data_IF_550603508319
#
_entry.id   IF_550603508319
#
_cell.length_a   1.000
_cell.length_b   1.000
_cell.length_c   1.000
_cell.angle_alpha   90.00
_cell.angle_beta   90.00
_cell.angle_gamma   90.00
#
_symmetry.space_group_name_H-M   'P 1'
#
loop_
_entity.id
_entity.type
_entity.pdbx_description
1 polymer ?
#
# COMPACT_ATOMS: atom_id res chain seq x y z
N UNK A 1 -5.77 6.92 11.03
CA UNK A 1 -4.88 6.04 11.24
C UNK A 1 -4.64 5.19 9.92
N UNK A 2 -3.82 4.63 9.28
CA UNK A 2 -3.25 3.81 8.35
C UNK A 2 -3.60 2.44 9.05
N UNK A 3 -4.55 1.40 8.14
CA UNK A 3 -5.78 0.21 8.48
C UNK A 3 -4.75 -0.76 8.04
N UNK A 4 -4.05 -0.46 6.79
CA UNK A 4 -3.66 -1.73 6.29
C UNK A 4 -2.56 -1.14 4.92
N UNK A 5 -1.52 -2.01 4.51
CA UNK A 5 -0.77 -1.72 2.87
C UNK A 5 -0.80 -2.70 2.42
N UNK A 6 -0.99 -2.99 0.99
CA UNK A 6 -1.31 -3.38 0.48
C UNK A 6 -0.29 -3.62 -1.05
N UNK A 7 0.58 -4.26 -1.70
CA UNK A 7 1.20 -4.31 -2.70
C UNK A 7 0.83 -5.84 -3.53
N UNK A 8 0.39 -5.60 -4.80
CA UNK A 8 -0.52 -6.40 -6.09
C UNK A 8 -0.08 -6.65 -6.84
N UNK A 9 0.59 -7.47 -7.67
CA UNK A 9 1.17 -7.70 -8.85
C UNK A 9 -0.75 -7.37 -9.49
N UNK A 10 -0.51 -6.51 -11.21
CA UNK A 10 -1.11 -6.97 -12.64
C UNK A 10 -1.79 -8.13 -12.39
N UNK A 11 -1.37 -9.33 -11.76
CA UNK A 11 -2.33 -10.68 -11.60
C UNK A 11 -3.35 -10.83 -10.62
N UNK A 12 -2.79 -10.10 -9.39
CA UNK A 12 -3.84 -10.03 -8.09
C UNK A 12 -2.98 -11.01 -7.37
N UNK A 13 -2.05 -11.32 -7.32
CA UNK A 13 -1.28 -11.86 -6.53
C UNK A 13 -0.74 -10.72 -5.31
N UNK A 14 -0.94 -10.84 -4.38
CA UNK A 14 0.05 -10.30 -3.08
C UNK A 14 1.23 -10.67 -2.98
N UNK A 15 2.09 -9.28 -3.80
CA UNK A 15 3.77 -9.58 -2.95
C UNK A 15 4.10 -8.96 -1.76
N UNK A 16 2.92 -7.93 -0.91
CA UNK A 16 2.83 -7.36 0.24
C UNK A 16 1.76 -7.33 0.96
N UNK A 17 1.69 -7.96 1.80
CA UNK A 17 -0.13 -7.40 2.67
C UNK A 17 0.57 -7.36 4.12
N UNK A 18 0.18 -6.32 4.33
CA UNK A 18 0.35 -5.70 5.70
C UNK A 18 -0.88 -5.18 6.24
N UNK A 19 -1.16 -5.94 7.55
CA UNK A 19 -2.17 -5.56 8.22
C UNK A 19 -2.08 -4.95 9.93
N UNK A 20 -2.53 -3.85 10.10
CA UNK A 20 -2.19 -3.26 11.40
C UNK A 20 -3.58 -3.28 12.48
N UNK A 21 -4.26 -3.59 12.18
CA UNK A 21 -5.64 -4.24 12.40
C UNK A 21 -5.50 -5.52 12.41
N UNK A 22 -6.39 -6.03 13.66
CA UNK A 22 -6.27 -7.73 13.68
C UNK A 22 -7.88 -8.16 12.90
N UNK A 23 -7.18 -8.62 11.48
CA UNK A 23 -8.26 -9.62 10.85
C UNK A 23 -8.16 -11.13 10.70
N UNK A 24 -9.29 -11.79 10.46
CA UNK A 24 -9.16 -13.20 10.64
C UNK A 24 -8.38 -13.46 8.95
N UNK A 25 -7.65 -14.34 8.83
CA UNK A 25 -6.69 -14.76 7.80
C UNK A 25 -8.21 -14.81 6.24
N UNK A 26 -9.22 -15.38 6.66
CA UNK A 26 -10.49 -15.37 5.36
C UNK A 26 -10.79 -13.66 5.27
N UNK A 27 -10.81 -12.92 6.19
CA UNK A 27 -11.22 -11.52 5.38
C UNK A 27 -10.34 -10.93 4.60
N UNK A 28 -9.04 -11.00 5.43
CA UNK A 28 -7.73 -10.19 4.55
C UNK A 28 -7.69 -11.00 3.54
N UNK A 29 -8.00 -12.43 3.09
CA UNK A 29 -8.11 -12.60 1.62
C UNK A 29 -9.46 -11.93 0.72
N UNK A 30 -10.26 -11.91 1.55
CA UNK A 30 -11.43 -11.10 0.70
C UNK A 30 -11.44 -10.36 0.56
N UNK A 31 -10.34 -9.36 1.26
CA UNK A 31 -10.36 -7.84 1.44
C UNK A 31 -9.33 -7.31 0.54
N UNK A 32 -7.96 -8.76 -0.22
CA UNK A 32 -7.17 -8.19 -1.40
C UNK A 32 -8.09 -8.79 -2.28
N UNK A 33 -9.14 -9.51 -2.98
CA UNK A 33 -9.50 -9.70 -4.03
C UNK A 33 -10.55 -8.50 -4.38
N UNK A 34 -11.23 -8.38 -3.45
CA UNK A 34 -12.05 -6.93 -3.57
C UNK A 34 -11.23 -5.85 -3.71
N UNK A 35 -9.99 -5.59 -3.06
CA UNK A 35 -9.40 -4.46 -3.69
C UNK A 35 -8.97 -4.96 -4.89
N UNK A 36 -8.72 -5.55 -5.29
CA UNK A 36 -7.53 -6.31 -6.91
C UNK A 36 -8.88 -5.83 -7.72
N UNK A 37 -9.96 -6.72 -7.76
CA UNK A 37 -11.05 -6.28 -8.49
C UNK A 37 -11.60 -4.83 -9.16
N UNK A 38 -11.62 -4.01 -7.44
CA UNK A 38 -11.97 -2.60 -7.83
C UNK A 38 -10.89 -2.41 -8.72
N UNK A 39 -9.61 -2.18 -8.51
CA UNK A 39 -8.29 -1.71 -9.22
C UNK A 39 -8.13 -1.70 -10.44
N UNK A 40 -8.45 -3.14 -11.36
CA UNK A 40 -7.89 -3.82 -12.62
C UNK A 40 -9.08 -3.12 -13.32
N UNK A 41 -10.63 -2.84 -12.59
CA UNK A 41 -11.62 -2.15 -13.27
C UNK A 41 -11.75 -0.63 -13.93
N UNK A 42 -10.47 0.11 -13.29
CA UNK A 42 -10.49 1.36 -13.28
C UNK A 42 -9.81 1.50 -14.37
N UNK A 43 -10.43 2.99 -15.31
CA UNK A 43 -9.51 3.69 -15.90
C UNK A 43 -8.30 4.04 -15.67
N UNK A 44 -7.12 4.82 -16.34
CA UNK A 44 -5.88 4.97 -15.82
C UNK A 44 -6.46 6.49 -15.74
N UNK A 45 -7.23 7.23 -16.00
CA UNK A 45 -7.45 8.66 -16.07
C UNK A 45 -8.25 8.90 -14.97
N UNK A 46 -8.99 8.08 -14.39
CA UNK A 46 -9.44 8.18 -13.42
C UNK A 46 -8.65 8.87 -11.53
N UNK A 47 -9.32 8.95 -10.49
CA UNK A 47 -8.64 9.54 -9.09
C UNK A 47 -8.09 8.31 -9.20
N UNK A 48 -7.32 8.65 -7.77
CA UNK A 48 -6.06 7.34 -7.20
C UNK A 48 -6.66 6.98 -6.01
N UNK A 49 -8.14 7.72 -5.42
CA UNK A 49 -9.00 7.68 -4.59
C UNK A 49 -9.98 6.82 -4.70
N UNK A 50 -10.03 5.74 -4.13
CA UNK A 50 -11.44 4.73 -3.38
C UNK A 50 -11.82 4.43 -2.29
N UNK A 51 -13.12 4.56 -2.10
CA UNK A 51 -14.28 4.32 -0.97
C UNK A 51 -13.88 3.04 -0.60
N UNK A 52 -13.17 2.54 0.35
CA UNK A 52 -12.77 1.54 0.79
C UNK A 52 -13.98 1.05 2.15
N UNK A 53 -14.78 1.47 2.34
CA UNK A 53 -16.08 1.03 3.38
C UNK A 53 -16.37 -0.19 3.10
N UNK A 54 -17.20 -0.70 2.11
CA UNK A 54 -17.21 -2.06 1.48
C UNK A 54 -16.76 -3.20 2.19
N UNK A 55 -15.63 -2.68 2.44
CA UNK A 55 -14.29 -3.93 2.56
C UNK A 55 -13.55 -4.05 3.98
N UNK A 56 -13.88 -2.60 4.41
CA UNK A 56 -12.76 -1.99 5.53
C UNK A 56 -13.79 -1.32 6.74
N UNK A 57 -14.49 -1.18 6.50
CA UNK A 57 -15.62 -1.12 7.69
C UNK A 57 -16.22 0.77 7.41
N UNK A 58 -17.46 1.44 8.11
CA UNK A 58 -17.03 2.80 7.92
C UNK A 58 -15.84 3.67 8.17
N UNK A 59 -15.92 4.60 7.18
CA UNK A 59 -14.88 6.06 7.02
C UNK A 59 -13.35 5.37 7.08
N UNK A 60 -13.67 3.63 6.20
CA UNK A 60 -12.36 3.45 5.26
C UNK A 60 -12.08 4.53 3.94
N UNK A 61 -10.95 4.95 3.30
CA UNK A 61 -10.32 5.10 2.40
C UNK A 61 -9.40 4.72 1.94
N UNK A 62 -9.39 4.43 0.70
CA UNK A 62 -7.80 3.67 0.16
C UNK A 62 -7.03 4.72 -0.71
N UNK A 63 -6.33 4.52 -1.00
CA UNK A 63 -5.05 5.69 -2.01
C UNK A 63 -4.18 4.56 -3.02
N UNK A 64 -4.84 4.32 -3.89
CA UNK A 64 -3.66 3.24 -5.19
C UNK A 64 -2.73 4.19 -5.97
N UNK A 65 -1.41 3.65 -6.37
CA UNK A 65 -0.71 4.25 -7.42
C UNK A 65 -0.07 2.94 -7.86
N UNK A 66 -0.17 2.72 -9.35
CA UNK A 66 0.53 1.89 -10.55
C UNK A 66 1.82 2.19 -10.75
N UNK A 67 2.91 1.20 -10.27
CA UNK A 67 4.15 1.55 -10.57
C UNK A 67 4.68 0.05 -11.64
N UNK A 68 5.12 0.08 -13.07
CA UNK A 68 5.65 -1.05 -13.64
C UNK A 68 4.65 -2.57 -13.79
N UNK A 69 4.64 -3.43 -12.83
CA UNK A 69 4.13 -4.44 -12.78
C UNK A 69 3.17 -4.42 -11.34
N UNK A 70 3.41 -3.54 -10.28
CA UNK A 70 2.72 -3.44 -9.10
C UNK A 70 1.74 -2.20 -8.95
N UNK A 71 0.71 -2.74 -8.35
CA UNK A 71 0.25 -1.69 -7.78
C UNK A 71 0.30 -1.66 -5.71
N UNK A 72 0.81 -0.39 -5.35
CA UNK A 72 0.84 -0.12 -4.32
C UNK A 72 -0.62 0.92 -3.84
N UNK A 73 -0.89 0.13 -2.64
CA UNK A 73 -2.30 0.25 -1.82
C UNK A 73 -1.99 0.70 -0.38
N UNK A 74 -2.70 1.73 0.09
CA UNK A 74 -2.96 2.34 1.40
C UNK A 74 -4.20 2.35 1.43
N UNK A 75 -4.54 1.88 2.67
CA UNK A 75 -5.79 1.84 3.50
C UNK A 75 -5.88 2.25 4.51
N UNK A 76 -6.69 3.53 4.71
CA UNK A 76 -6.70 4.86 6.32
C UNK A 76 -7.95 4.92 6.87
N UNK A 77 -8.31 5.43 7.05
CA UNK A 77 -9.21 5.93 8.20
C UNK A 77 -9.66 7.37 7.83
N UNK A 78 -10.91 8.22 7.32
CA UNK A 78 -11.08 9.53 7.47
C UNK A 78 -10.27 10.25 8.18
N UNK A 79 -9.70 10.36 8.97
CA UNK A 79 -8.77 11.06 9.60
C UNK A 79 -7.47 11.30 9.07
N UNK A 80 -6.79 10.86 8.02
CA UNK A 80 -5.76 10.77 7.17
C UNK A 80 -6.01 11.66 5.94
N UNK A 81 -5.32 12.64 5.45
CA UNK A 81 -5.10 13.29 4.45
C UNK A 81 -4.80 12.20 3.17
N UNK A 82 -5.78 12.07 2.45
CA UNK A 82 -5.45 11.28 1.00
C UNK A 82 -4.35 12.08 0.48
N UNK A 83 -4.36 12.68 0.01
CA UNK A 83 -2.93 13.44 -0.81
C UNK A 83 -1.87 12.79 -0.14
N UNK A 84 -1.57 13.29 1.31
CA UNK A 84 -0.55 12.98 1.91
C UNK A 84 0.05 11.32 1.66
N UNK A 85 -1.31 10.63 2.00
CA UNK A 85 -0.79 8.66 1.63
C UNK A 85 -0.42 8.90 0.45
N UNK A 86 -1.04 9.37 -0.44
CA UNK A 86 -0.44 9.36 -2.14
C UNK A 86 1.09 9.77 -1.89
N UNK A 87 1.50 10.72 -1.08
CA UNK A 87 2.74 11.11 -1.44
C UNK A 87 3.80 10.08 -0.39
N UNK A 88 2.99 9.64 0.41
CA UNK A 88 3.65 8.34 1.32
C UNK A 88 3.90 7.17 0.18
N UNK A 89 3.34 6.60 -0.57
CA UNK A 89 3.39 5.68 -1.39
C UNK A 89 4.92 5.96 -2.60
N UNK A 90 4.43 7.08 -3.11
CA UNK A 90 5.65 7.72 -3.80
C UNK A 90 7.07 7.72 -3.24
N UNK A 91 7.50 8.23 -1.89
CA UNK A 91 8.40 8.57 -1.32
C UNK A 91 9.10 7.17 -0.81
N UNK A 92 8.18 5.98 -0.46
CA UNK A 92 8.50 4.44 -0.28
C UNK A 92 8.87 4.36 -1.16
N UNK A 93 8.08 4.37 -2.87
CA UNK A 93 9.37 3.53 -4.02
C UNK A 93 10.63 4.13 -3.88
N UNK A 94 10.32 5.30 -3.98
CA UNK A 94 11.55 5.43 -3.93
C UNK A 94 13.15 5.30 -3.45
N UNK A 95 12.43 5.08 -1.52
CA UNK A 95 12.99 4.86 -1.08
C UNK A 95 13.68 3.10 -1.31
N UNK A 96 12.96 2.38 -1.90
CA UNK A 96 12.69 1.09 -2.08
C UNK A 96 13.93 1.00 -3.17
N UNK A 97 13.64 1.99 -4.36
CA UNK A 97 14.65 1.80 -5.30
C UNK A 97 16.35 2.45 -5.11
N UNK A 98 16.42 3.48 -4.35
CA UNK A 98 17.46 3.66 -3.62
C UNK A 98 18.38 2.99 -2.79
N UNK A 99 17.38 1.75 -2.12
CA UNK A 99 18.34 0.41 -1.26
C UNK A 99 18.31 -0.13 -2.18
N UNK A 100 17.72 -0.79 -3.02
CA UNK A 100 18.26 -2.04 -3.64
C UNK A 100 18.66 -1.54 -5.15
N UNK A 101 19.12 -0.36 -5.82
CA UNK A 101 19.37 -0.28 -6.99
C UNK A 101 18.79 -0.38 -8.00
N UNK A 102 17.66 -0.07 -8.49
CA UNK A 102 16.56 -0.43 -9.54
C UNK A 102 16.09 -1.23 -9.06
N UNK A 103 15.10 -0.75 -8.14
CA UNK A 103 14.05 -2.13 -7.74
C UNK A 103 13.00 -2.84 -8.55
N UNK A 104 13.42 -4.05 -8.81
CA UNK A 104 12.00 -5.03 -9.36
C UNK A 104 11.06 -5.43 -8.52
N UNK A 105 10.22 -5.94 -8.93
CA UNK A 105 9.20 -6.56 -8.33
C UNK A 105 9.91 -8.22 -7.84
N UNK A 106 10.74 -8.79 -7.86
CA UNK A 106 11.68 -9.93 -7.53
C UNK A 106 12.14 -9.57 -6.20
N UNK A 107 12.34 -8.37 -6.12
CA UNK A 107 13.81 -7.96 -4.90
C UNK A 107 12.86 -7.76 -3.79
N UNK A 108 11.26 -7.07 -4.31
CA UNK A 108 10.63 -6.93 -3.20
C UNK A 108 9.74 -8.32 -3.29
N UNK A 109 9.54 -9.61 -3.57
CA UNK A 109 9.39 -10.63 -2.99
C UNK A 109 10.73 -11.43 -2.57
N UNK A 110 11.84 -11.28 -2.77
CA UNK A 110 12.67 -11.67 -2.06
C UNK A 110 13.03 -11.21 -0.63
N UNK A 111 13.34 -9.91 -0.52
CA UNK A 111 13.46 -8.97 0.63
C UNK A 111 12.20 -8.34 1.27
N UNK A 112 11.00 -9.95 1.26
CA UNK A 112 9.73 -9.30 1.94
C UNK A 112 9.63 -8.46 3.74
N UNK A 113 11.09 -9.10 4.39
CA UNK A 113 11.02 -8.89 5.78
C UNK A 113 11.60 -7.86 5.70
N UNK A 114 12.54 -7.28 4.96
CA UNK A 114 13.11 -5.62 4.56
C UNK A 114 12.08 -4.95 3.99
N UNK A 115 11.31 -5.15 3.04
CA UNK A 115 10.75 -4.29 2.61
C UNK A 115 9.19 -4.01 3.86
N UNK A 116 8.98 -4.95 4.28
CA UNK A 116 8.00 -4.82 5.62
C UNK A 116 8.36 -3.51 6.83
N UNK A 117 9.95 -3.65 7.20
CA UNK A 117 10.27 -2.91 7.90
C UNK A 117 10.40 -1.41 7.21
N UNK A 118 10.27 -1.09 6.17
CA UNK A 118 10.02 -0.14 5.36
C UNK A 118 8.70 0.66 5.30
N UNK A 119 7.81 -0.42 5.24
CA UNK A 119 6.30 0.40 6.15
C UNK A 119 5.98 0.56 6.90
N UNK A 120 5.76 2.43 7.10
CA UNK A 120 5.52 2.70 8.20
C UNK A 120 4.03 2.55 9.00
N UNK A 121 3.85 1.83 10.07
CA UNK A 121 2.33 2.06 10.62
C UNK A 121 1.84 3.14 10.71
N UNK A 122 2.52 4.57 10.40
CA UNK A 122 1.73 5.89 10.66
C UNK A 122 2.99 6.89 9.84
N UNK A 123 2.04 8.41 9.95
CA UNK A 123 2.71 9.11 9.43
C UNK A 123 4.16 9.66 10.02
N UNK A 124 4.13 9.24 11.63
CA UNK A 124 5.04 9.67 12.57
C UNK A 124 6.40 9.20 12.19
N UNK A 125 6.10 7.91 12.34
CA UNK A 125 7.30 6.63 12.20
C UNK A 125 7.74 7.27 10.73
N UNK A 126 7.34 7.53 9.86
CA UNK A 126 7.76 7.71 8.34
C UNK A 126 8.79 9.12 8.19
N UNK A 127 8.00 10.25 9.01
CA UNK A 127 9.13 11.57 8.69
C UNK A 127 10.37 11.09 10.02
N UNK A 128 10.48 9.82 10.86
CA UNK A 128 11.68 9.74 11.14
C UNK A 128 12.05 8.99 9.94
N UNK A 129 11.80 8.12 9.37
CA UNK A 129 12.21 7.25 8.30
C UNK A 129 12.83 8.33 7.48
N UNK A 130 12.29 9.29 7.52
CA UNK A 130 12.80 10.16 5.91
C UNK A 130 13.82 11.12 6.70
N UNK A 131 13.43 11.05 8.34
CA UNK A 131 15.09 12.35 8.42
C UNK A 131 15.69 11.73 8.54
N UNK A 132 15.93 9.57 9.06
CA UNK A 132 17.41 9.46 8.94
C UNK A 132 18.09 9.26 7.84
N UNK A 133 19.31 9.73 7.56
CA UNK A 133 20.38 9.32 6.61
C UNK A 133 20.62 8.09 6.85
N UNK A 134 20.35 6.94 5.61
CA UNK A 134 20.41 5.91 5.36
C UNK A 134 22.37 5.50 5.19
#
# INVERSE_FOLDING_TARGET
MIKAVLVLNTQGKPRLAKFYEFQSVEKQHDAIRNVFSVLCSRPEHVSNFVDAESFFGPDSRLVYKHFATLYFVFIFDSSENELAMLDLIQVLVETLDKCFRNVCELDIVFNYSKVVCFVPPDYESYIYFKLTPL
#
